data_IF_922266469185
#
_entry.id   IF_922266469185
#
_cell.length_a   1.000
_cell.length_b   1.000
_cell.length_c   1.000
_cell.angle_alpha   90.00
_cell.angle_beta   90.00
_cell.angle_gamma   90.00
#
_symmetry.space_group_name_H-M   'P 1'
#
loop_
_entity.id
_entity.type
_entity.pdbx_description
1 polymer ?
#
# COMPACT_ATOMS: atom_id res chain seq x y z
N UNK A 1 10.28 25.81 26.86
CA UNK A 1 10.01 24.69 25.33
C UNK A 1 8.76 24.66 25.66
N UNK A 2 8.14 25.14 24.61
CA UNK A 2 6.70 24.92 24.13
C UNK A 2 7.15 24.38 22.99
N UNK A 3 7.47 23.00 22.63
CA UNK A 3 7.62 22.35 21.09
C UNK A 3 6.56 21.83 20.90
N UNK A 4 6.10 22.04 19.76
CA UNK A 4 5.54 21.29 18.54
C UNK A 4 4.86 20.19 18.78
N UNK A 5 3.89 20.24 20.48
CA UNK A 5 2.79 19.31 19.85
C UNK A 5 1.79 19.34 19.05
N UNK A 6 1.29 20.60 18.92
CA UNK A 6 0.07 20.88 18.20
C UNK A 6 0.22 20.50 16.62
N UNK A 7 1.20 20.78 16.64
CA UNK A 7 2.19 21.01 14.89
C UNK A 7 1.93 19.40 14.50
N UNK A 8 2.61 18.34 15.34
CA UNK A 8 2.95 16.78 15.21
C UNK A 8 1.83 16.13 14.82
N UNK A 9 0.32 16.29 15.94
CA UNK A 9 -1.00 15.87 15.89
C UNK A 9 -1.50 16.53 14.91
N UNK A 10 -1.60 17.63 13.97
CA UNK A 10 -1.97 17.79 13.18
C UNK A 10 -1.55 17.36 12.05
N UNK A 11 -0.15 17.79 11.72
CA UNK A 11 0.61 17.24 10.39
C UNK A 11 -0.03 15.37 10.66
N UNK A 12 0.15 14.48 11.77
CA UNK A 12 -0.54 12.88 11.82
C UNK A 12 -2.25 12.97 11.23
N UNK A 13 -2.80 13.22 11.91
CA UNK A 13 -4.36 13.53 11.08
C UNK A 13 -4.14 13.75 9.58
N UNK A 14 -3.89 14.67 9.33
CA UNK A 14 -3.68 15.21 8.17
C UNK A 14 -3.36 13.61 7.39
N UNK A 15 -1.90 12.97 7.60
CA UNK A 15 -2.09 11.79 6.69
C UNK A 15 -2.34 10.70 6.97
N UNK A 16 -3.43 10.40 7.94
CA UNK A 16 -4.12 9.35 8.01
C UNK A 16 -5.56 9.77 7.41
N UNK A 17 -6.24 10.96 7.21
CA UNK A 17 -7.28 11.31 6.78
C UNK A 17 -6.98 11.45 4.87
N UNK A 18 -5.61 11.85 4.58
CA UNK A 18 -5.47 11.83 3.27
C UNK A 18 -5.50 10.14 2.87
N UNK A 19 -5.10 8.98 3.56
CA UNK A 19 -4.82 7.76 3.38
C UNK A 19 -6.70 7.23 2.97
N UNK A 20 -7.27 7.94 3.57
CA UNK A 20 -9.10 7.97 3.75
C UNK A 20 -9.38 8.79 2.87
N UNK A 21 -9.25 9.52 2.32
CA UNK A 21 -9.81 9.84 1.27
C UNK A 21 -9.33 10.21 -0.26
N UNK A 22 -7.60 9.67 -0.16
CA UNK A 22 -7.55 9.36 -1.59
C UNK A 22 -7.78 7.93 -1.77
N UNK A 23 -7.64 7.33 -1.17
CA UNK A 23 -8.53 5.72 -1.54
C UNK A 23 -9.75 5.84 -1.36
N UNK A 24 -11.04 6.65 -1.38
CA UNK A 24 -11.70 6.60 -1.56
C UNK A 24 -12.30 7.40 -3.13
N UNK A 25 -11.69 8.25 -3.38
CA UNK A 25 -11.33 8.79 -4.77
C UNK A 25 -10.32 7.86 -5.56
N UNK A 26 -9.95 7.49 -5.43
CA UNK A 26 -8.85 6.39 -6.12
C UNK A 26 -9.72 4.69 -6.63
N UNK A 27 -10.46 5.12 -5.95
CA UNK A 27 -11.14 3.47 -5.96
C UNK A 27 -12.63 4.06 -6.25
N UNK A 28 -12.92 5.22 -6.42
CA UNK A 28 -14.39 5.83 -6.52
C UNK A 28 -15.54 4.87 -5.95
N UNK A 29 -15.34 4.63 -4.56
CA UNK A 29 -16.33 4.15 -3.88
C UNK A 29 -15.94 4.68 -2.43
N UNK A 30 -17.30 5.69 -1.96
CA UNK A 30 -16.93 6.20 -0.57
C UNK A 30 -17.70 5.29 0.47
N UNK A 31 -18.21 3.87 0.09
CA UNK A 31 -19.10 2.87 0.93
C UNK A 31 -17.43 2.19 1.63
N UNK A 32 -16.34 2.06 1.64
CA UNK A 32 -15.48 1.47 1.98
C UNK A 32 -15.37 2.24 3.11
N UNK A 33 -15.20 1.30 4.29
CA UNK A 33 -14.81 1.80 5.58
C UNK A 33 -13.27 1.25 6.11
N UNK A 34 -12.72 2.94 6.28
CA UNK A 34 -11.21 2.71 6.14
C UNK A 34 -10.91 3.23 7.50
N UNK A 35 -10.08 2.83 7.92
CA UNK A 35 -9.11 3.62 8.93
C UNK A 35 -7.28 3.58 9.06
N UNK A 36 -6.78 4.17 9.62
CA UNK A 36 -5.33 4.42 9.11
C UNK A 36 -4.70 4.82 10.44
N UNK A 37 -3.80 4.66 10.56
CA UNK A 37 -3.00 5.12 11.69
C UNK A 37 -1.37 5.36 11.19
N UNK A 38 -1.25 6.69 11.11
CA UNK A 38 0.39 6.95 10.54
C UNK A 38 1.28 7.00 11.96
N UNK A 39 2.97 6.16 11.15
CA UNK A 39 3.85 5.99 12.47
C UNK A 39 4.98 6.88 11.69
N UNK A 40 5.79 6.99 12.08
CA UNK A 40 7.50 7.56 11.88
C UNK A 40 8.04 6.85 12.73
N UNK A 41 9.10 6.01 12.01
CA UNK A 41 9.79 4.54 12.31
C UNK A 41 11.21 5.46 12.03
N UNK A 42 12.90 4.73 12.62
CA UNK A 42 13.88 5.20 11.99
C UNK A 42 14.27 4.87 11.15
N UNK A 43 13.94 5.13 9.93
CA UNK A 43 14.60 4.01 8.40
C UNK A 43 14.66 5.24 7.64
N UNK A 44 15.67 5.07 6.66
CA UNK A 44 16.48 5.91 5.57
C UNK A 44 15.53 5.97 4.64
N UNK A 45 14.40 5.04 4.18
CA UNK A 45 13.86 5.44 2.97
C UNK A 45 12.50 4.20 3.02
N UNK A 46 11.45 4.40 1.99
CA UNK A 46 10.23 3.76 1.94
C UNK A 46 9.21 3.72 2.84
N UNK A 47 8.36 3.11 1.88
CA UNK A 47 6.99 3.57 3.64
C UNK A 47 6.49 1.86 3.64
N UNK A 48 5.98 1.13 4.91
CA UNK A 48 5.89 -0.25 5.09
C UNK A 48 4.26 -0.08 5.91
N UNK A 49 3.67 -0.89 5.33
CA UNK A 49 2.20 -0.91 5.83
C UNK A 49 1.63 -1.92 6.08
N UNK A 50 0.98 -1.77 7.29
CA UNK A 50 0.31 -3.47 7.92
C UNK A 50 -1.40 -3.14 7.73
N UNK A 51 -1.58 -3.47 6.40
CA UNK A 51 -2.80 -3.55 5.71
C UNK A 51 -3.83 -4.77 6.05
N UNK A 52 -5.35 -4.20 6.80
CA UNK A 52 -6.15 -5.57 6.88
C UNK A 52 -6.94 -5.07 5.71
N UNK A 53 -7.71 -6.12 4.69
CA UNK A 53 -8.66 -6.48 3.73
C UNK A 53 -9.72 -6.72 4.34
N UNK A 54 -11.13 -6.47 4.16
CA UNK A 54 -12.44 -6.93 4.18
C UNK A 54 -13.11 -7.26 2.86
N UNK A 55 -12.98 -8.48 2.34
CA UNK A 55 -13.52 -8.97 0.96
C UNK A 55 -15.27 -9.14 0.49
N UNK A 56 -15.87 -8.03 -0.48
CA UNK A 56 -17.02 -8.50 -0.15
C UNK A 56 -17.88 -9.92 -0.98
N UNK A 57 -16.85 -10.51 -1.88
CA UNK A 57 -16.63 -11.68 -2.39
C UNK A 57 -15.80 -12.63 -1.84
N UNK A 58 -16.37 -13.80 -1.31
CA UNK A 58 -15.06 -15.06 -1.21
C UNK A 58 -14.11 -15.40 -1.86
N UNK A 59 -13.02 -15.35 -1.12
CA UNK A 59 -11.63 -15.30 -1.80
C UNK A 59 -10.89 -16.45 -0.66
N UNK A 60 -9.33 -16.74 -1.11
CA UNK A 60 -8.68 -17.38 -0.69
C UNK A 60 -7.47 -16.58 -0.15
N UNK A 61 -6.53 -17.25 0.07
CA UNK A 61 -5.19 -16.55 0.15
C UNK A 61 -4.26 -16.90 -1.12
N UNK A 62 -4.59 -18.21 -1.66
CA UNK A 62 -3.98 -18.43 -3.08
C UNK A 62 -4.18 -17.26 -3.91
N UNK A 63 -5.63 -17.24 -3.99
CA UNK A 63 -6.09 -16.35 -5.15
C UNK A 63 -5.61 -15.05 -4.84
N UNK A 64 -5.56 -14.56 -3.77
CA UNK A 64 -5.29 -13.19 -3.18
C UNK A 64 -3.32 -12.98 -4.18
N UNK A 65 -2.85 -14.19 -3.41
CA UNK A 65 -1.28 -15.00 -4.03
C UNK A 65 -1.64 -14.25 -5.34
N UNK A 66 -2.28 -15.10 -6.11
CA UNK A 66 -2.27 -15.45 -7.77
C UNK A 66 -2.39 -14.01 -8.38
N UNK A 67 -3.82 -13.20 -7.68
CA UNK A 67 -4.15 -12.15 -8.25
C UNK A 67 -2.82 -10.63 -8.33
N UNK A 68 -2.16 -10.84 -7.10
CA UNK A 68 -0.95 -10.39 -6.85
C UNK A 68 0.20 -9.97 -8.07
N UNK A 69 0.83 -11.54 -7.94
CA UNK A 69 1.90 -12.19 -8.54
C UNK A 69 1.68 -11.65 -10.52
N UNK A 70 0.45 -11.66 -10.71
CA UNK A 70 -0.21 -11.02 -12.21
C UNK A 70 -0.26 -9.57 -12.05
N UNK A 71 -0.41 -8.93 -11.32
CA UNK A 71 -0.31 -7.49 -11.62
C UNK A 71 0.72 -6.95 -11.74
N UNK A 72 0.64 -5.83 -12.55
CA UNK A 72 1.74 -5.04 -12.55
C UNK A 72 2.61 -4.24 -12.02
N UNK A 73 4.26 -4.36 -11.94
CA UNK A 73 4.52 -3.20 -10.91
C UNK A 73 4.58 -3.93 -9.20
N UNK A 74 4.11 -5.18 -9.02
CA UNK A 74 3.86 -6.00 -7.84
C UNK A 74 4.79 -7.52 -7.72
N UNK A 75 5.68 -6.86 -6.55
CA UNK A 75 6.16 -8.45 -6.45
C UNK A 75 5.93 -8.94 -4.94
N UNK A 76 5.52 -10.28 -5.48
CA UNK A 76 4.70 -11.17 -3.90
C UNK A 76 5.91 -11.58 -3.58
N UNK A 77 6.42 -11.79 -2.35
CA UNK A 77 7.81 -11.94 -1.51
C UNK A 77 7.17 -12.85 -0.15
N UNK A 78 6.53 -13.58 -0.16
CA UNK A 78 5.98 -14.31 0.43
C UNK A 78 6.19 -15.78 1.23
N UNK A 79 7.43 -15.93 1.48
CA UNK A 79 7.84 -17.70 1.56
C UNK A 79 8.18 -17.43 3.23
N UNK A 80 7.68 -17.39 4.17
CA UNK A 80 7.18 -18.39 5.55
C UNK A 80 8.39 -19.18 5.78
N UNK A 81 8.85 -20.18 4.93
CA UNK A 81 9.77 -21.38 5.30
C UNK A 81 11.41 -20.71 5.14
N UNK A 82 11.04 -19.90 4.39
CA UNK A 82 12.65 -19.49 4.17
C UNK A 82 12.92 -17.99 4.71
N UNK A 83 12.16 -17.33 5.42
CA UNK A 83 11.66 -16.22 6.28
C UNK A 83 11.53 -14.93 5.21
N UNK A 84 11.24 -15.31 4.05
CA UNK A 84 11.22 -14.45 2.90
C UNK A 84 10.09 -13.33 2.95
N UNK A 85 9.96 -12.31 3.28
CA UNK A 85 9.16 -11.03 3.35
C UNK A 85 9.44 -9.93 2.91
N UNK A 86 8.63 -8.94 2.42
CA UNK A 86 9.15 -7.12 2.55
C UNK A 86 9.99 -6.81 3.16
N UNK A 87 11.05 -6.18 3.09
CA UNK A 87 11.77 -5.17 4.29
C UNK A 87 11.67 -3.82 3.38
N UNK A 88 11.47 -2.48 4.07
CA UNK A 88 12.20 -1.43 3.65
C UNK A 88 13.77 -1.94 2.94
N UNK A 89 14.92 -1.70 3.27
CA UNK A 89 16.05 -2.33 2.54
C UNK A 89 15.79 -2.86 1.37
N UNK A 90 15.18 -3.78 1.16
CA UNK A 90 15.09 -3.91 -0.08
C UNK A 90 14.18 -3.82 -1.37
N UNK A 91 13.35 -2.50 -0.89
CA UNK A 91 12.29 -1.78 -1.90
C UNK A 91 13.32 -0.47 -1.96
N UNK A 92 13.78 0.16 -1.13
CA UNK A 92 14.63 1.31 -1.14
C UNK A 92 15.44 1.17 -2.97
N UNK A 93 15.22 2.13 -3.74
CA UNK A 93 16.00 2.18 -4.98
C UNK A 93 15.30 1.37 -5.98
N UNK A 94 14.02 1.22 -5.72
CA UNK A 94 13.35 -0.01 -6.74
C UNK A 94 12.29 0.72 -6.75
N UNK A 95 11.58 0.09 -8.23
CA UNK A 95 10.26 0.68 -8.67
C UNK A 95 8.86 -0.28 -7.98
N UNK A 96 9.21 -1.65 -7.49
CA UNK A 96 8.29 -2.10 -7.21
C UNK A 96 7.59 -2.05 -6.21
N UNK A 97 6.57 -2.62 -5.62
CA UNK A 97 5.61 -2.33 -4.48
C UNK A 97 5.62 -3.96 -4.33
N UNK A 98 6.09 -4.33 -2.72
CA UNK A 98 6.93 -6.08 -2.49
C UNK A 98 5.54 -5.88 -1.51
N UNK A 99 4.99 -7.76 -1.72
CA UNK A 99 3.62 -7.44 -0.54
C UNK A 99 3.72 -8.87 -0.30
N UNK A 100 3.62 -8.95 1.10
CA UNK A 100 3.79 -10.17 1.91
C UNK A 100 3.26 -10.46 2.65
N UNK A 101 3.76 -11.58 3.67
CA UNK A 101 2.92 -11.75 5.11
C UNK A 101 1.55 -12.02 4.59
N UNK A 102 0.88 -12.76 3.73
CA UNK A 102 -0.54 -12.83 3.10
C UNK A 102 -1.27 -13.68 3.78
N UNK A 103 -2.14 -13.58 4.72
CA UNK A 103 -2.53 -14.48 5.61
C UNK A 103 -4.35 -14.19 5.98
N UNK A 104 -4.75 -14.83 6.74
CA UNK A 104 -6.34 -15.11 6.46
C UNK A 104 -6.03 -14.38 7.98
N UNK A 105 -7.30 -13.42 8.29
CA UNK A 105 -7.54 -12.77 9.41
C UNK A 105 -8.99 -13.68 9.92
N UNK A 106 -8.41 -14.13 11.30
CA UNK A 106 -9.15 -15.27 11.90
C UNK A 106 -10.58 -14.64 12.50
N UNK A 107 -10.27 -13.52 13.08
CA UNK A 107 -11.16 -12.49 13.77
C UNK A 107 -12.74 -12.06 12.98
N UNK A 108 -12.56 -12.24 11.82
CA UNK A 108 -13.50 -11.90 10.62
C UNK A 108 -13.10 -12.44 9.60
N UNK A 109 -15.04 -13.22 8.78
CA UNK A 109 -14.70 -13.70 7.78
C UNK A 109 -14.40 -12.62 6.62
N UNK A 110 -13.72 -13.72 5.74
CA UNK A 110 -13.44 -12.68 4.19
C UNK A 110 -12.51 -11.60 4.85
N UNK A 111 -11.49 -11.98 6.12
CA UNK A 111 -10.73 -10.87 6.00
C UNK A 111 -8.97 -11.81 5.51
N UNK A 112 -8.22 -10.63 5.39
CA UNK A 112 -7.17 -10.77 4.98
C UNK A 112 -5.83 -9.48 5.80
N UNK A 113 -4.57 -10.33 6.13
CA UNK A 113 -3.52 -9.27 6.47
C UNK A 113 -2.45 -9.36 5.36
N UNK A 114 -1.89 -8.29 4.88
CA UNK A 114 -1.08 -7.93 3.95
C UNK A 114 0.08 -7.29 4.72
N UNK A 115 1.23 -7.05 3.96
CA UNK A 115 2.60 -6.79 4.54
C UNK A 115 2.90 -5.95 3.30
N UNK A 116 2.63 -4.87 3.13
CA UNK A 116 3.35 -3.81 1.60
C UNK A 116 4.33 -2.91 2.32
N UNK A 117 5.69 -2.98 1.28
CA UNK A 117 6.81 -2.43 1.27
C UNK A 117 7.20 -1.47 -0.22
N UNK A 118 6.72 -0.26 -0.07
CA UNK A 118 8.02 0.38 -1.44
C UNK A 118 8.41 1.64 -0.88
N UNK A 119 9.55 1.88 -1.97
CA UNK A 119 9.99 3.16 -1.85
C UNK A 119 9.06 4.05 -2.16
N UNK A 120 9.27 5.47 -0.99
CA UNK A 120 8.07 5.88 -1.28
C UNK A 120 8.75 7.46 -1.88
N UNK A 121 10.00 7.49 -2.30
CA UNK A 121 10.18 8.74 -3.10
C UNK A 121 10.50 7.89 -5.11
N UNK A 122 10.21 6.96 -5.20
CA UNK A 122 10.42 6.30 -6.56
C UNK A 122 8.82 5.73 -6.65
N UNK A 123 8.22 4.70 -5.88
CA UNK A 123 6.58 3.96 -6.63
C UNK A 123 6.33 4.81 -6.11
N UNK A 124 6.21 6.01 -4.08
CA UNK A 124 5.19 6.44 -3.76
C UNK A 124 4.99 7.68 -4.63
N UNK A 125 5.72 8.53 -5.22
CA UNK A 125 5.87 10.15 -6.32
C UNK A 125 6.19 9.74 -7.47
N UNK A 126 7.54 9.82 -7.96
CA UNK A 126 7.93 10.19 -9.48
C UNK A 126 7.81 9.17 -10.31
N UNK A 127 8.15 7.69 -9.86
CA UNK A 127 7.99 6.76 -10.72
C UNK A 127 6.57 6.61 -11.01
N UNK A 128 5.83 6.29 -10.16
CA UNK A 128 4.11 6.63 -10.06
C UNK A 128 3.35 7.48 -11.26
N UNK A 129 4.02 8.51 -11.13
CA UNK A 129 3.74 9.77 -11.44
C UNK A 129 3.67 9.48 -13.32
N UNK A 130 4.63 8.93 -13.85
CA UNK A 130 5.77 8.58 -15.08
C UNK A 130 4.73 7.03 -15.15
N UNK A 131 4.17 6.51 -15.18
CA UNK A 131 3.82 5.32 -15.14
C UNK A 131 2.30 5.82 -15.61
N UNK A 132 2.04 6.47 -14.51
CA UNK A 132 0.31 6.78 -14.78
C UNK A 132 0.33 7.31 -16.15
N UNK A 133 1.35 8.47 -16.67
CA UNK A 133 1.07 8.68 -17.94
C UNK A 133 1.91 8.14 -19.11
N UNK A 134 2.57 7.19 -18.93
CA UNK A 134 2.41 6.30 -19.55
C UNK A 134 1.54 5.08 -19.82
N UNK A 135 0.22 5.12 -18.71
CA UNK A 135 -1.09 4.14 -19.08
C UNK A 135 -1.60 4.84 -19.89
N UNK A 136 -1.80 6.21 -19.45
CA UNK A 136 -3.04 7.04 -20.00
C UNK A 136 -2.92 7.19 -21.54
N UNK A 137 -1.24 7.19 -21.77
CA UNK A 137 -0.91 7.21 -23.26
C UNK A 137 -1.28 5.75 -24.42
N UNK A 138 -1.22 4.74 -23.64
CA UNK A 138 -1.14 3.12 -24.05
C UNK A 138 -2.29 2.90 -24.35
N UNK A 139 -3.77 3.57 -23.34
CA UNK A 139 -4.87 3.23 -23.44
C UNK A 139 -5.64 4.42 -24.02
N UNK A 140 -4.93 5.26 -24.56
CA UNK A 140 -5.41 6.13 -25.44
C UNK A 140 -6.76 7.09 -24.24
N UNK A 141 -6.81 7.30 -23.14
CA UNK A 141 -7.69 7.64 -22.17
C UNK A 141 -7.64 9.30 -22.33
N UNK A 142 -6.49 10.00 -22.87
CA UNK A 142 -6.75 11.48 -23.17
C UNK A 142 -6.92 11.71 -24.46
N UNK A 143 -8.12 12.12 -25.32
CA UNK A 143 -8.30 12.59 -26.78
C UNK A 143 -7.19 14.14 -26.43
N UNK A 144 -6.41 14.34 -27.22
CA UNK A 144 -5.13 15.34 -28.01
C UNK A 144 -6.16 15.97 -28.77
#
# INVERSE_FOLDING_TARGET
LRTSRGLGDVYKRQEEMKLVNETHKILNDFKIGITATAVRIPVFGGHSESVNITLKNKSSVLEIKNLLKNSDGVVVKDDPKNNSYPMAILAEGTDAVYVGRIRKDFSKPNSFNLWIVSDNLRKGAATNTIQIAEYIIKHNLISV
#
